data_IF_917581039643
#
_entry.id   IF_917581039643
#
_cell.length_a   1.000
_cell.length_b   1.000
_cell.length_c   1.000
_cell.angle_alpha   90.00
_cell.angle_beta   90.00
_cell.angle_gamma   90.00
#
_symmetry.space_group_name_H-M   'P 1'
#
loop_
_entity.id
_entity.type
_entity.pdbx_description
1 polymer ?
#
# COMPACT_ATOMS: atom_id res chain seq x y z
N UNK A 1 24.94 -34.13 16.26
CA UNK A 1 24.27 -32.97 16.80
C UNK A 1 23.07 -32.50 15.65
N UNK A 2 22.20 -32.91 16.29
CA UNK A 2 21.04 -32.72 15.54
C UNK A 2 20.39 -31.18 16.18
N UNK A 3 19.58 -30.35 14.72
CA UNK A 3 18.99 -29.23 15.33
C UNK A 3 19.59 -27.74 14.43
N UNK A 4 19.78 -27.66 13.17
CA UNK A 4 19.27 -26.36 12.71
C UNK A 4 18.47 -25.99 11.72
N UNK A 5 17.19 -26.82 11.26
CA UNK A 5 16.40 -26.95 10.64
C UNK A 5 15.30 -26.20 10.65
N UNK A 6 15.53 -24.77 11.11
CA UNK A 6 14.42 -24.10 11.88
C UNK A 6 14.75 -22.66 10.60
N UNK A 7 14.87 -22.86 9.60
CA UNK A 7 13.93 -21.85 8.13
C UNK A 7 13.00 -22.24 8.18
N UNK A 8 12.27 -21.42 9.19
CA UNK A 8 10.63 -21.59 9.45
C UNK A 8 9.81 -21.13 8.44
N UNK A 9 8.94 -22.55 8.32
CA UNK A 9 7.97 -22.43 7.07
C UNK A 9 6.95 -21.49 7.28
N UNK A 10 6.85 -20.58 8.38
CA UNK A 10 6.31 -19.41 8.53
C UNK A 10 6.94 -18.25 8.29
N UNK A 11 7.97 -18.05 7.43
CA UNK A 11 8.52 -17.02 6.14
C UNK A 11 8.35 -17.30 4.49
N UNK A 12 8.12 -19.07 4.34
CA UNK A 12 8.03 -18.89 2.86
C UNK A 12 6.53 -18.40 2.30
N UNK A 13 5.61 -18.34 3.08
CA UNK A 13 4.17 -18.25 2.67
C UNK A 13 4.18 -16.47 3.00
N UNK A 14 4.45 -15.86 4.03
CA UNK A 14 4.56 -14.54 3.71
C UNK A 14 5.38 -13.92 1.87
N UNK A 15 7.15 -14.73 1.97
CA UNK A 15 7.90 -14.43 1.10
C UNK A 15 7.21 -14.71 -0.51
N UNK A 16 6.19 -15.64 -0.70
CA UNK A 16 5.33 -16.25 -1.93
C UNK A 16 4.38 -15.58 -2.06
N UNK A 17 3.40 -14.52 -1.11
CA UNK A 17 2.56 -13.66 -1.27
C UNK A 17 3.06 -12.48 -1.66
N UNK A 18 4.09 -12.33 -0.69
CA UNK A 18 4.75 -10.55 -1.18
C UNK A 18 5.60 -10.52 -2.65
N UNK A 19 5.92 -11.74 -3.31
CA UNK A 19 6.66 -11.68 -4.47
C UNK A 19 5.11 -11.85 -5.62
N UNK A 20 4.20 -12.15 -5.06
CA UNK A 20 3.23 -12.44 -6.41
C UNK A 20 2.46 -11.04 -6.04
N UNK A 21 2.35 -10.35 -5.08
CA UNK A 21 1.85 -9.21 -5.07
C UNK A 21 2.22 -7.86 -5.50
N UNK A 22 3.77 -7.88 -5.38
CA UNK A 22 4.51 -7.54 -6.05
C UNK A 22 5.26 -7.56 -7.36
N UNK A 23 4.75 -8.68 -7.86
CA UNK A 23 4.97 -8.73 -9.33
C UNK A 23 3.39 -8.37 -9.62
N UNK A 24 2.40 -8.92 -9.65
CA UNK A 24 1.06 -7.99 -10.16
C UNK A 24 1.12 -6.85 -9.82
N UNK A 25 1.09 -6.16 -8.64
CA UNK A 25 0.81 -4.48 -8.27
C UNK A 25 1.88 -3.83 -9.34
N UNK A 26 3.54 -3.65 -8.82
CA UNK A 26 4.02 -3.30 -10.18
C UNK A 26 4.50 -3.33 -11.32
N UNK A 27 3.54 -4.68 -12.29
CA UNK A 27 3.39 -4.72 -13.32
C UNK A 27 1.60 -3.50 -13.41
N UNK A 28 0.92 -3.73 -13.57
CA UNK A 28 -0.11 -3.15 -13.04
C UNK A 28 0.43 -1.25 -12.78
N UNK A 29 1.08 -1.29 -12.06
CA UNK A 29 2.04 0.14 -11.45
C UNK A 29 2.17 0.87 -12.36
N UNK A 30 3.40 0.11 -13.34
CA UNK A 30 3.73 0.70 -14.38
C UNK A 30 3.59 0.33 -15.44
N UNK A 31 2.66 -0.14 -16.13
CA UNK A 31 1.19 -0.15 -17.35
C UNK A 31 0.78 1.40 -17.21
N UNK A 32 0.35 1.53 -16.13
CA UNK A 32 -0.72 2.71 -15.75
C UNK A 32 0.13 3.78 -15.68
N UNK A 33 1.32 4.26 -14.93
CA UNK A 33 2.32 5.40 -15.43
C UNK A 33 2.91 5.46 -16.53
N UNK A 34 2.95 4.49 -17.49
CA UNK A 34 3.13 4.61 -18.80
C UNK A 34 2.10 4.68 -19.91
N UNK A 35 1.23 5.28 -19.63
CA UNK A 35 -0.74 5.39 -20.47
C UNK A 35 -0.16 6.51 -20.91
N UNK A 36 -0.16 6.37 -22.40
CA UNK A 36 -0.80 7.78 -23.21
C UNK A 36 -1.63 9.01 -22.55
N UNK A 37 -2.91 8.68 -21.90
CA UNK A 37 -3.22 9.54 -21.48
C UNK A 37 -2.56 10.13 -20.26
N UNK A 38 -1.70 9.41 -18.96
CA UNK A 38 -1.04 9.95 -17.94
C UNK A 38 -0.19 10.87 -18.71
N UNK A 39 0.36 10.71 -19.80
CA UNK A 39 1.59 11.41 -20.45
C UNK A 39 0.32 12.83 -21.09
N UNK A 40 -0.43 13.03 -21.14
CA UNK A 40 -1.11 14.41 -21.54
C UNK A 40 -1.58 15.41 -20.27
N UNK A 41 -1.50 14.86 -18.84
CA UNK A 41 -1.64 15.39 -17.82
C UNK A 41 -0.48 16.43 -17.75
N UNK A 42 -0.80 18.05 -17.34
CA UNK A 42 0.04 18.43 -16.90
C UNK A 42 0.08 17.76 -15.36
N UNK A 43 1.85 18.23 -14.97
CA UNK A 43 2.52 17.37 -13.68
C UNK A 43 3.25 18.11 -13.16
N UNK A 44 3.03 18.40 -11.77
CA UNK A 44 3.98 19.13 -10.72
C UNK A 44 5.48 19.00 -11.06
N UNK A 45 6.31 19.64 -10.79
CA UNK A 45 7.88 19.55 -10.70
C UNK A 45 8.60 18.56 -10.18
N UNK A 46 8.01 18.22 -8.52
CA UNK A 46 8.00 17.53 -7.87
C UNK A 46 8.33 15.87 -7.79
N UNK A 47 7.35 15.95 -8.82
CA UNK A 47 6.93 14.37 -9.12
C UNK A 47 8.40 13.48 -9.48
N UNK A 48 8.23 12.04 -9.08
CA UNK A 48 8.91 11.19 -9.03
C UNK A 48 8.98 10.58 -10.35
N UNK A 49 10.07 9.92 -10.87
CA UNK A 49 9.99 9.29 -11.68
C UNK A 49 8.96 8.31 -12.29
N UNK A 50 8.93 7.92 -13.34
CA UNK A 50 7.40 7.02 -13.68
C UNK A 50 7.88 6.01 -12.86
N UNK A 51 9.00 5.49 -13.02
CA UNK A 51 9.99 4.41 -12.50
C UNK A 51 9.44 4.11 -11.22
N UNK A 52 9.33 5.14 -10.23
CA UNK A 52 9.53 5.11 -9.00
C UNK A 52 8.01 4.28 -8.46
N UNK A 53 7.25 4.27 -8.35
CA UNK A 53 5.63 4.11 -8.70
C UNK A 53 6.25 2.51 -8.36
N UNK A 54 6.61 1.74 -9.71
CA UNK A 54 6.86 0.36 -9.82
C UNK A 54 7.89 -1.04 -9.09
N UNK A 55 8.66 0.64 -8.01
CA UNK A 55 9.71 0.25 -7.03
C UNK A 55 9.32 0.25 -5.86
N UNK A 56 8.52 1.20 -5.48
CA UNK A 56 7.98 1.71 -4.26
C UNK A 56 6.99 0.68 -3.74
N UNK A 57 5.69 0.73 -5.07
CA UNK A 57 5.00 -0.11 -4.15
C UNK A 57 5.22 -1.78 -4.29
N UNK A 58 5.88 -2.49 -4.90
CA UNK A 58 6.47 -3.44 -4.34
C UNK A 58 6.69 -3.87 -3.39
N UNK A 59 7.66 -2.86 -2.54
CA UNK A 59 8.78 -2.71 -1.22
C UNK A 59 7.46 -2.47 -0.18
N UNK A 60 6.41 -1.47 -0.45
CA UNK A 60 5.54 -1.35 0.58
C UNK A 60 4.43 -3.08 0.77
N UNK A 61 4.48 -3.11 -0.23
CA UNK A 61 3.64 -4.93 -0.08
C UNK A 61 3.97 -5.90 0.51
N UNK A 62 5.55 -5.79 0.26
CA UNK A 62 6.49 -6.71 0.61
C UNK A 62 6.49 -6.36 2.81
N UNK A 63 6.59 -5.16 2.79
CA UNK A 63 6.39 -4.77 4.22
C UNK A 63 4.88 -4.91 4.82
N UNK A 64 4.13 -4.33 4.26
CA UNK A 64 2.78 -4.82 4.53
C UNK A 64 2.47 -6.54 5.02
N UNK A 65 2.80 -7.05 4.31
CA UNK A 65 2.92 -9.03 4.21
C UNK A 65 3.70 -9.29 5.39
N UNK A 66 4.82 -9.10 5.49
CA UNK A 66 6.01 -9.28 6.95
C UNK A 66 5.32 -8.76 7.88
N UNK A 67 4.71 -7.51 7.74
CA UNK A 67 4.47 -6.91 9.79
C UNK A 67 3.04 -7.34 9.51
N UNK A 68 2.34 -7.50 8.75
CA UNK A 68 0.80 -7.94 9.14
C UNK A 68 1.32 -9.69 9.42
N UNK A 69 1.73 -10.45 8.97
CA UNK A 69 1.93 -11.86 9.19
C UNK A 69 2.89 -11.66 10.74
N UNK A 70 3.73 -11.54 10.75
CA UNK A 70 4.46 -11.41 12.33
C UNK A 70 3.29 -10.59 13.42
N UNK A 71 2.20 -9.65 13.20
CA UNK A 71 1.71 -8.98 13.74
C UNK A 71 0.23 -10.00 14.50
N UNK A 72 -0.38 -10.64 13.00
CA UNK A 72 -1.61 -11.59 13.10
C UNK A 72 -0.96 -13.16 14.41
N UNK A 73 0.86 -12.95 13.92
CA UNK A 73 0.99 -14.71 14.58
C UNK A 73 1.49 -14.04 16.19
N UNK A 74 1.67 -12.69 16.33
CA UNK A 74 1.68 -12.55 17.60
C UNK A 74 0.60 -12.24 18.50
N UNK A 75 -0.28 -11.79 17.98
CA UNK A 75 -1.91 -11.55 18.78
C UNK A 75 -2.46 -12.83 18.37
N UNK A 76 -2.13 -14.00 17.77
CA UNK A 76 -2.33 -15.60 17.69
C UNK A 76 -1.68 -15.96 19.36
N UNK A 77 -0.40 -15.40 19.51
CA UNK A 77 0.45 -16.34 20.54
C UNK A 77 0.15 -15.61 22.16
N UNK A 78 -0.44 -13.93 21.61
CA UNK A 78 -1.07 -13.64 23.13
C UNK A 78 -2.56 -13.79 23.47
N UNK A 79 -3.08 -15.36 22.39
CA UNK A 79 -4.55 -15.28 22.66
C UNK A 79 -5.61 -14.37 22.42
N UNK A 80 -5.17 -13.79 22.11
CA UNK A 80 -6.30 -12.09 21.45
C UNK A 80 -6.80 -12.61 20.28
N UNK A 81 -7.59 -13.29 20.14
CA UNK A 81 -8.60 -13.28 18.88
C UNK A 81 -9.08 -12.40 18.20
N UNK A 82 -9.79 -11.61 19.39
CA UNK A 82 -10.71 -10.04 18.76
C UNK A 82 -9.82 -9.31 18.16
N UNK A 83 -8.39 -9.10 18.93
CA UNK A 83 -7.93 -8.12 18.10
C UNK A 83 -7.08 -8.39 17.29
N UNK A 84 -7.05 -9.91 16.80
CA UNK A 84 -6.40 -10.33 15.59
C UNK A 84 -7.61 -10.67 14.42
N UNK A 85 -8.87 -10.62 14.65
CA UNK A 85 -9.88 -10.41 13.76
C UNK A 85 -9.77 -8.95 13.38
N UNK A 86 -9.83 -7.92 13.91
CA UNK A 86 -9.97 -6.57 14.10
C UNK A 86 -8.96 -6.23 13.01
N UNK A 87 -7.73 -6.75 13.61
CA UNK A 87 -6.76 -6.18 12.93
C UNK A 87 -6.74 -6.91 11.08
N UNK A 88 -7.24 -8.11 11.20
CA UNK A 88 -7.67 -8.78 9.93
C UNK A 88 -8.96 -8.07 8.76
N UNK A 89 -9.79 -7.92 9.48
CA UNK A 89 -10.65 -6.81 8.84
C UNK A 89 -10.78 -5.19 8.44
N UNK A 90 -8.95 -4.82 9.49
CA UNK A 90 -8.60 -3.64 9.01
C UNK A 90 -7.36 -3.84 7.63
N UNK A 91 -6.79 -5.05 7.39
CA UNK A 91 -5.94 -5.12 6.41
C UNK A 91 -6.82 -5.28 5.12
N UNK A 92 -8.41 -6.11 5.58
CA UNK A 92 -8.75 -6.58 4.36
C UNK A 92 -9.12 -5.09 3.52
N UNK A 93 -9.73 -4.51 4.32
CA UNK A 93 -10.63 -3.02 3.77
C UNK A 93 -9.66 -1.94 3.62
N UNK A 94 -7.96 -1.86 4.08
CA UNK A 94 -7.34 -1.32 3.31
C UNK A 94 -6.66 -1.91 1.80
N UNK A 95 -6.63 -3.25 1.84
CA UNK A 95 -6.37 -3.95 0.42
C UNK A 95 -7.28 -3.70 -0.78
N UNK A 96 -8.99 -3.60 -0.31
CA UNK A 96 -9.64 -3.45 -0.77
C UNK A 96 -9.91 -1.56 -1.46
N UNK A 97 -9.43 -0.78 -0.32
CA UNK A 97 -9.33 0.63 -0.91
C UNK A 97 -8.44 0.81 -2.01
N UNK A 98 -7.39 0.28 -1.71
CA UNK A 98 -5.50 0.09 -2.50
C UNK A 98 -6.15 -0.20 -3.69
N UNK A 99 -6.90 -1.29 -3.94
CA UNK A 99 -7.38 -1.75 -5.59
C UNK A 99 -8.94 -0.63 -6.32
N UNK A 100 -9.28 -0.38 -5.09
CA UNK A 100 -10.14 0.71 -5.47
C UNK A 100 -9.55 1.83 -6.19
N UNK A 101 -8.83 2.81 -5.60
CA UNK A 101 -8.09 3.49 -6.00
C UNK A 101 -7.24 3.28 -7.15
N UNK A 102 -6.75 2.12 -7.11
CA UNK A 102 -6.25 2.14 -8.59
C UNK A 102 -6.92 2.04 -9.69
N UNK A 103 -7.92 1.10 -9.72
CA UNK A 103 -9.37 0.94 -10.95
C UNK A 103 -9.71 2.80 -10.47
N UNK A 104 -9.68 3.37 -10.07
CA UNK A 104 -10.58 4.70 -10.17
C UNK A 104 -9.97 5.45 -10.72
N UNK A 105 -8.35 5.83 -10.50
CA UNK A 105 -7.34 6.27 -11.21
C UNK A 105 -6.95 5.83 -12.71
N UNK A 106 -6.43 4.94 -12.89
CA UNK A 106 -6.42 4.50 -14.28
C UNK A 106 -7.43 3.54 -15.03
N UNK A 107 -8.56 2.66 -14.52
CA UNK A 107 -9.71 2.50 -15.35
C UNK A 107 -10.44 3.86 -15.62
N UNK A 108 -11.31 4.51 -14.32
CA UNK A 108 -11.59 5.59 -14.67
C UNK A 108 -11.49 7.11 -15.01
N UNK A 109 -10.44 7.24 -15.08
CA UNK A 109 -9.74 8.22 -15.40
C UNK A 109 -10.30 9.77 -14.58
N UNK A 110 -10.97 9.41 -13.07
CA UNK A 110 -11.69 10.55 -12.24
C UNK A 110 -10.48 10.80 -11.33
N UNK A 111 -9.48 11.85 -11.44
CA UNK A 111 -8.63 12.57 -10.18
C UNK A 111 -8.72 12.60 -9.38
N UNK A 112 -9.78 13.39 -8.87
CA UNK A 112 -10.95 14.14 -8.25
C UNK A 112 -11.28 12.96 -7.09
N UNK A 113 -12.21 11.94 -7.64
CA UNK A 113 -12.10 10.42 -6.75
C UNK A 113 -11.31 9.83 -6.35
N UNK A 114 -10.28 9.76 -6.92
CA UNK A 114 -9.06 8.98 -6.63
C UNK A 114 -8.62 9.68 -6.03
N UNK A 115 -8.13 10.77 -5.73
CA UNK A 115 -7.57 11.99 -4.75
C UNK A 115 -8.18 11.32 -3.23
N UNK A 116 -9.54 11.39 -3.35
CA UNK A 116 -10.67 11.03 -1.99
C UNK A 116 -10.17 9.87 -1.64
N UNK A 117 -9.90 8.59 -2.67
CA UNK A 117 -9.66 7.14 -2.31
C UNK A 117 -8.32 7.01 -2.16
N UNK A 118 -7.35 7.69 -2.39
CA UNK A 118 -6.21 7.66 -1.89
C UNK A 118 -6.10 8.02 -0.22
N UNK A 119 -6.79 9.40 0.32
CA UNK A 119 -7.27 9.86 1.00
C UNK A 119 -7.67 8.93 2.12
N UNK A 120 -8.81 8.42 1.65
CA UNK A 120 -9.33 7.30 2.75
C UNK A 120 -8.25 5.93 2.96
N UNK A 121 -7.51 5.60 1.93
CA UNK A 121 -6.36 4.75 1.83
C UNK A 121 -5.21 5.19 3.10
N UNK A 122 -5.04 6.17 2.77
CA UNK A 122 -3.77 7.00 3.73
C UNK A 122 -4.31 6.99 5.20
N UNK A 123 -5.76 7.23 5.45
CA UNK A 123 -6.19 7.15 6.92
C UNK A 123 -6.02 5.59 7.40
N UNK A 124 -6.41 4.76 6.04
CA UNK A 124 -7.21 3.21 6.78
C UNK A 124 -5.63 2.74 6.96
N UNK A 125 -4.61 3.29 6.04
CA UNK A 125 -2.64 2.67 6.08
C UNK A 125 -2.34 3.23 7.67
N UNK A 126 -2.73 4.49 7.94
CA UNK A 126 -2.10 4.64 9.32
C UNK A 126 -2.74 4.21 10.43
N UNK A 127 -4.03 3.89 10.25
CA UNK A 127 -4.81 3.33 11.42
C UNK A 127 -4.02 1.73 11.90
N UNK A 128 -3.80 0.71 10.19
CA UNK A 128 -2.75 -0.63 10.19
C UNK A 128 -1.69 -0.12 10.62
N UNK A 129 -0.74 0.46 10.37
CA UNK A 129 0.28 1.10 10.86
C UNK A 129 0.48 1.24 12.34
N UNK A 130 -0.61 1.78 13.05
CA UNK A 130 -1.00 1.92 14.17
C UNK A 130 -1.16 0.99 15.17
N UNK A 131 -1.97 0.33 14.62
CA UNK A 131 -2.47 -1.33 15.24
C UNK A 131 -0.98 -2.08 15.31
N UNK A 132 -0.67 -2.38 14.37
CA UNK A 132 0.80 -2.85 14.15
C UNK A 132 1.75 -2.74 14.89
N UNK A 133 2.03 -1.39 15.29
CA UNK A 133 3.03 -0.70 16.58
C UNK A 133 2.35 -0.79 17.80
N UNK A 134 1.14 -0.90 18.19
CA UNK A 134 0.88 -1.00 19.23
C UNK A 134 0.64 -2.89 19.77
N UNK A 135 0.93 -3.57 18.73
CA UNK A 135 1.22 -4.97 19.07
C UNK A 135 2.67 -5.17 19.20
N UNK A 136 3.44 -5.13 18.27
CA UNK A 136 5.00 -5.31 18.07
C UNK A 136 5.69 -4.09 18.49
N UNK A 137 5.86 -3.12 18.76
CA UNK A 137 6.44 -2.14 19.32
C UNK A 137 7.22 -1.38 18.06
N UNK A 138 8.05 -0.74 17.81
CA UNK A 138 9.26 -0.52 17.14
C UNK A 138 9.12 -1.74 15.57
N UNK A 139 8.98 -2.65 15.94
CA UNK A 139 9.20 -3.55 14.72
C UNK A 139 8.19 -3.63 13.76
N UNK A 140 7.11 -3.27 14.00
CA UNK A 140 5.89 -2.60 13.09
C UNK A 140 6.83 -0.95 12.47
N UNK A 141 7.75 -0.50 12.63
CA UNK A 141 8.15 1.07 12.73
C UNK A 141 7.82 0.98 10.57
N UNK A 142 8.75 0.05 10.55
CA UNK A 142 8.56 0.08 8.96
C UNK A 142 7.16 0.45 7.84
N UNK A 143 6.21 -0.25 8.31
CA UNK A 143 5.07 -0.16 8.24
C UNK A 143 4.44 1.13 8.08
N UNK A 144 5.36 2.44 8.44
CA UNK A 144 4.45 3.92 8.66
C UNK A 144 5.49 4.46 6.88
N UNK A 145 6.17 3.33 6.69
CA UNK A 145 6.57 4.16 5.18
C UNK A 145 5.40 4.15 4.10
N UNK A 146 4.28 3.31 4.51
CA UNK A 146 3.23 3.07 3.75
C UNK A 146 2.21 4.19 3.69
N UNK A 147 1.56 4.64 4.72
CA UNK A 147 0.48 5.50 4.94
C UNK A 147 1.33 6.96 4.55
N UNK A 148 3.11 6.75 4.41
CA UNK A 148 3.49 8.10 3.89
C UNK A 148 3.76 8.57 2.16
N UNK A 149 3.96 7.43 1.93
CA UNK A 149 3.86 6.91 0.51
C UNK A 149 2.40 7.67 0.18
N UNK A 150 1.52 6.96 0.43
CA UNK A 150 -0.14 7.32 0.30
C UNK A 150 -0.49 8.57 0.30
N UNK A 151 0.07 9.66 1.40
CA UNK A 151 -0.26 10.54 1.61
C UNK A 151 0.40 11.46 0.45
N UNK A 152 1.82 11.11 0.14
CA UNK A 152 2.23 11.56 -0.83
C UNK A 152 1.12 11.58 -2.36
N UNK A 153 0.98 10.21 -2.49
CA UNK A 153 0.41 9.97 -3.85
C UNK A 153 -1.13 10.65 -3.99
N UNK A 154 -1.49 10.77 -2.76
CA UNK A 154 -2.76 11.59 -2.39
C UNK A 154 -2.63 13.07 -3.04
N UNK A 155 -1.62 13.64 -2.05
CA UNK A 155 -1.35 15.20 -2.37
C UNK A 155 -0.77 15.54 -3.76
N UNK A 156 0.00 14.48 -4.53
CA UNK A 156 0.41 14.89 -6.15
C UNK A 156 -0.91 14.48 -6.77
N UNK A 157 -2.11 13.59 -6.35
CA UNK A 157 -3.23 13.60 -7.30
C UNK A 157 -4.00 14.98 -6.91
N UNK A 158 -4.35 15.12 -5.39
CA UNK A 158 -4.74 16.31 -5.58
C UNK A 158 -4.18 17.48 -5.97
N UNK A 159 -3.09 17.62 -6.50
CA UNK A 159 -2.06 18.93 -7.15
C UNK A 159 -2.46 18.78 -8.63
N UNK A 160 -2.33 17.26 -9.35
CA UNK A 160 -2.76 16.92 -10.81
C UNK A 160 -3.95 17.94 -10.78
N UNK A 161 -4.99 16.90 -9.94
CA UNK A 161 -6.16 17.71 -10.15
C UNK A 161 -6.58 19.08 -10.35
N UNK A 162 -6.02 20.09 -9.28
CA UNK A 162 -5.90 21.48 -9.69
C UNK A 162 -5.41 22.22 -10.53
N UNK A 163 -4.51 21.73 -11.02
CA UNK A 163 -3.58 21.81 -12.50
C UNK A 163 -4.61 21.40 -13.93
N UNK A 164 -5.50 20.32 -13.83
CA UNK A 164 -6.34 20.13 -15.06
C UNK A 164 -7.94 20.35 -14.80
N UNK A 165 -7.92 21.25 -13.39
CA UNK A 165 -9.47 21.39 -13.37
C UNK A 165 -9.68 22.72 -14.03
N UNK A 166 -8.66 23.81 -13.83
CA UNK A 166 -8.58 25.09 -14.58
C UNK A 166 -9.03 25.47 -15.92
N UNK A 167 -8.99 23.54 -16.88
CA UNK A 167 -8.96 24.06 -18.26
C UNK A 167 -10.63 23.37 -18.84
N UNK A 168 -11.62 23.58 -17.96
CA UNK A 168 -12.90 23.10 -17.79
C UNK A 168 -13.64 24.98 -18.25
N UNK A 169 -13.09 25.56 -18.95
CA UNK A 169 -13.75 26.77 -19.34
C UNK A 169 -13.74 26.70 -21.07
#
# INVERSE_FOLDING_TARGET
>A
MSVRSDVRIRTLIPSGLAVTATAVIGGLASRSAQSAWYATLRKPPYQPPRQAFPIVWPALYADIAVVSASTLDELDRRGQSEQRRRYLAALAANLVLNGSWSWLFFNQHRLATSAVAAGALTLSSADLTRRAISVQGGQAAPLALYPLWCAFATALSTHIWFLNARRRL
#
